data_IF_382720471755
#
_entry.id   IF_382720471755
#
_cell.length_a   1.000
_cell.length_b   1.000
_cell.length_c   1.000
_cell.angle_alpha   90.00
_cell.angle_beta   90.00
_cell.angle_gamma   90.00
#
_symmetry.space_group_name_H-M   'P 1'
#
loop_
_entity.id
_entity.type
_entity.pdbx_description
1 polymer ?
#
# COMPACT_ATOMS: atom_id res chain seq x y z
N UNK A 1 -47.17 -34.43 -14.76
CA UNK A 1 -47.57 -35.38 -13.73
C UNK A 1 -47.57 -34.60 -12.62
N UNK A 2 -48.93 -33.21 -12.32
CA UNK A 2 -49.26 -32.62 -10.64
C UNK A 2 -48.40 -31.95 -10.22
N UNK A 3 -48.97 -30.07 -10.28
CA UNK A 3 -48.87 -28.99 -9.91
C UNK A 3 -49.63 -29.39 -8.45
N UNK A 4 -48.94 -28.98 -7.61
CA UNK A 4 -49.68 -28.41 -6.24
C UNK A 4 -48.80 -26.81 -6.16
N UNK A 5 -50.08 -26.03 -5.98
CA UNK A 5 -49.70 -24.67 -5.47
C UNK A 5 -50.16 -24.57 -3.77
N UNK A 6 -49.40 -23.92 -3.26
CA UNK A 6 -49.63 -23.19 -1.90
C UNK A 6 -49.75 -22.07 -1.62
N UNK A 7 -50.93 -21.78 -1.53
CA UNK A 7 -51.13 -20.01 -0.97
C UNK A 7 -51.22 -19.50 0.20
N UNK A 8 -50.82 -18.28 0.65
CA UNK A 8 -50.69 -17.80 1.67
C UNK A 8 -50.43 -17.32 2.73
N UNK A 9 -49.99 -16.05 3.54
CA UNK A 9 -50.99 -15.32 4.05
C UNK A 9 -50.31 -14.08 4.50
N UNK A 10 -50.63 -13.06 3.74
CA UNK A 10 -50.17 -11.82 4.52
C UNK A 10 -50.74 -11.75 5.81
N UNK A 11 -50.06 -11.06 6.92
CA UNK A 11 -50.28 -10.69 8.46
C UNK A 11 -49.67 -8.96 8.28
N UNK A 12 -50.23 -8.19 8.15
CA UNK A 12 -50.30 -6.42 8.47
C UNK A 12 -50.51 -6.79 9.94
N UNK A 13 -49.20 -5.85 10.63
CA UNK A 13 -49.42 -5.23 11.74
C UNK A 13 -49.18 -3.90 12.06
N UNK A 14 -49.53 -3.26 12.46
CA UNK A 14 -49.81 -1.87 12.97
C UNK A 14 -48.63 -1.10 13.49
N UNK A 15 -48.89 0.26 13.27
CA UNK A 15 -47.78 1.26 13.57
C UNK A 15 -47.98 1.27 15.17
N UNK A 16 -47.35 1.71 16.02
CA UNK A 16 -47.41 2.77 17.16
C UNK A 16 -46.72 3.58 17.26
N UNK A 17 -47.10 4.87 17.43
CA UNK A 17 -46.43 5.72 17.47
C UNK A 17 -46.40 6.33 19.44
N UNK A 18 -45.58 6.84 19.57
CA UNK A 18 -44.45 6.88 20.97
C UNK A 18 -44.42 8.60 20.74
N UNK A 19 -45.25 9.35 21.33
CA UNK A 19 -45.56 10.83 21.49
C UNK A 19 -44.42 10.67 22.88
N UNK A 20 -43.36 11.28 22.75
CA UNK A 20 -42.22 12.43 23.40
C UNK A 20 -42.60 13.60 24.19
N UNK A 21 -43.33 14.19 25.14
CA UNK A 21 -43.65 15.38 25.89
C UNK A 21 -42.50 16.00 26.17
N UNK A 22 -42.74 17.13 25.60
CA UNK A 22 -41.48 18.76 25.76
C UNK A 22 -42.35 18.67 27.24
N UNK A 23 -41.37 18.57 28.41
CA UNK A 23 -41.45 19.40 30.14
C UNK A 23 -40.00 20.32 29.55
N UNK A 24 -40.75 21.47 29.42
CA UNK A 24 -39.92 23.06 29.69
C UNK A 24 -40.03 23.53 31.56
N UNK A 25 -38.74 23.12 31.69
CA UNK A 25 -38.63 23.87 33.29
C UNK A 25 -37.83 25.38 33.15
N UNK A 26 -38.16 26.25 33.21
CA UNK A 26 -37.67 27.98 33.61
C UNK A 26 -37.40 27.61 35.41
N UNK A 27 -36.26 28.00 35.65
CA UNK A 27 -35.97 28.36 37.13
C UNK A 27 -34.64 29.51 36.61
N UNK A 28 -34.72 30.75 37.15
CA UNK A 28 -33.84 31.53 37.24
C UNK A 28 -33.00 31.74 38.08
N UNK A 29 -31.81 32.18 37.65
CA UNK A 29 -31.21 33.42 38.77
C UNK A 29 -30.10 32.66 39.30
N UNK A 30 -28.93 32.67 39.34
CA UNK A 30 -27.89 32.62 40.34
C UNK A 30 -26.56 33.67 39.92
N UNK A 31 -26.32 34.29 40.17
CA UNK A 31 -24.54 34.95 39.85
C UNK A 31 -23.63 34.04 41.31
N UNK A 32 -22.48 33.71 40.39
CA UNK A 32 -21.53 33.14 40.94
C UNK A 32 -20.19 32.90 40.26
N UNK A 33 -19.29 33.92 40.32
CA UNK A 33 -18.19 34.23 39.80
C UNK A 33 -17.36 32.70 40.42
N UNK A 34 -16.58 32.30 39.17
CA UNK A 34 -15.95 30.86 39.46
C UNK A 34 -15.42 30.66 38.26
N UNK A 35 -14.05 30.92 37.97
CA UNK A 35 -13.16 31.03 37.04
C UNK A 35 -12.86 29.74 35.94
N UNK A 36 -13.43 29.84 34.88
CA UNK A 36 -13.21 29.24 33.78
C UNK A 36 -11.85 28.77 33.55
N UNK A 37 -11.63 27.54 33.83
CA UNK A 37 -11.26 26.34 33.75
C UNK A 37 -12.00 25.94 32.26
N UNK A 38 -11.03 26.63 31.00
CA UNK A 38 -11.54 26.14 29.74
C UNK A 38 -10.86 24.64 29.36
N UNK A 39 -11.18 23.88 30.05
CA UNK A 39 -11.65 22.30 29.34
C UNK A 39 -12.21 22.48 28.34
N UNK A 40 -11.87 22.73 27.22
CA UNK A 40 -12.39 22.59 26.17
C UNK A 40 -13.17 21.12 25.88
N UNK A 41 -14.18 20.69 25.76
CA UNK A 41 -14.44 18.65 25.40
C UNK A 41 -14.04 18.61 24.08
N UNK A 42 -13.31 18.08 24.36
CA UNK A 42 -12.72 17.37 23.11
C UNK A 42 -13.34 16.52 22.26
N UNK A 43 -13.39 16.93 20.76
CA UNK A 43 -14.53 16.24 20.38
C UNK A 43 -13.73 14.76 19.91
N UNK A 44 -15.08 14.37 19.94
CA UNK A 44 -14.60 12.70 19.68
C UNK A 44 -14.25 12.43 18.07
N UNK A 45 -13.63 11.73 17.04
CA UNK A 45 -13.35 11.36 15.93
C UNK A 45 -13.60 9.78 15.69
N UNK A 46 -14.48 9.88 14.20
CA UNK A 46 -14.04 8.13 13.55
C UNK A 46 -12.77 8.40 12.79
N UNK A 47 -12.19 7.25 12.79
CA UNK A 47 -11.26 6.90 11.99
C UNK A 47 -11.07 5.99 11.20
N UNK A 48 -10.65 6.16 9.86
CA UNK A 48 -11.13 4.60 9.26
C UNK A 48 -9.94 4.36 8.81
N UNK A 49 -9.51 3.21 8.47
CA UNK A 49 -8.38 1.90 8.03
C UNK A 49 -8.18 0.83 7.13
N UNK A 50 -7.54 1.08 6.02
CA UNK A 50 -7.68 -0.30 4.99
C UNK A 50 -6.73 -1.74 5.79
N UNK A 51 -6.11 -1.45 7.23
CA UNK A 51 -5.59 -2.23 7.91
C UNK A 51 -6.29 -3.22 8.78
N UNK A 52 -7.07 -4.46 7.97
CA UNK A 52 -8.25 -4.87 8.54
C UNK A 52 -7.38 -6.22 9.34
N UNK A 53 -6.71 -6.42 9.09
CA UNK A 53 -6.00 -8.18 10.37
C UNK A 53 -6.26 -7.36 11.50
N UNK A 54 -6.58 -9.11 12.35
CA UNK A 54 -7.05 -8.78 13.42
C UNK A 54 -6.13 -8.31 14.40
N UNK A 55 -4.34 -9.09 14.31
CA UNK A 55 -3.72 -8.76 15.23
C UNK A 55 -3.42 -7.16 14.79
N UNK A 56 -2.96 -6.64 13.87
CA UNK A 56 -3.21 -5.40 13.62
C UNK A 56 -4.02 -4.16 14.13
N UNK A 57 -5.20 -4.49 13.89
CA UNK A 57 -6.26 -3.71 14.55
C UNK A 57 -6.43 -3.95 16.10
N UNK A 58 -5.85 -4.64 17.06
CA UNK A 58 -5.84 -4.85 18.21
C UNK A 58 -4.39 -4.01 18.18
N UNK A 59 -3.80 -3.46 17.93
CA UNK A 59 -2.45 -3.16 17.97
C UNK A 59 -2.50 -2.00 17.48
N UNK A 60 -3.51 -1.10 16.52
CA UNK A 60 -3.48 -0.15 16.47
C UNK A 60 -4.61 0.32 17.57
N UNK A 61 -5.42 -0.61 17.95
CA UNK A 61 -6.55 -0.20 19.48
C UNK A 61 -5.52 0.33 20.64
N UNK A 62 -4.64 -0.62 20.39
CA UNK A 62 -3.42 -0.27 21.95
C UNK A 62 -3.44 1.43 21.72
N UNK A 63 -2.62 1.52 20.76
CA UNK A 63 -2.15 2.91 20.57
C UNK A 63 -3.35 3.98 20.84
N UNK A 64 -4.49 3.90 19.84
CA UNK A 64 -5.34 4.85 20.18
C UNK A 64 -5.94 5.18 21.72
N UNK A 65 -5.68 3.61 22.50
CA UNK A 65 -6.28 3.90 24.19
C UNK A 65 -5.50 4.61 24.82
N UNK A 66 -3.79 4.40 24.70
CA UNK A 66 -2.71 5.53 24.76
C UNK A 66 -2.95 6.88 24.40
N UNK A 67 -3.65 7.21 23.38
CA UNK A 67 -3.68 8.74 23.22
C UNK A 67 -4.83 9.29 23.37
N UNK A 68 -6.12 8.14 23.43
CA UNK A 68 -7.28 8.79 24.36
C UNK A 68 -6.84 9.31 25.93
N UNK A 69 -6.56 8.15 26.42
CA UNK A 69 -5.85 7.99 27.69
C UNK A 69 -4.82 9.64 28.23
N UNK A 70 -4.51 9.98 27.02
CA UNK A 70 -3.55 11.43 27.19
C UNK A 70 -4.32 12.62 26.51
N UNK A 71 -4.97 12.72 25.63
CA UNK A 71 -5.68 13.81 25.15
C UNK A 71 -6.98 14.21 25.83
N UNK A 72 -7.88 13.04 25.82
CA UNK A 72 -9.03 12.72 25.89
C UNK A 72 -10.40 12.76 25.12
N UNK A 73 -9.49 12.88 24.12
CA UNK A 73 -10.32 12.06 22.53
C UNK A 73 -10.59 11.32 22.25
N UNK A 74 -11.78 10.80 22.30
CA UNK A 74 -12.57 9.39 21.79
C UNK A 74 -11.85 9.49 20.58
N UNK A 75 -12.04 8.38 20.46
CA UNK A 75 -12.21 7.69 18.92
C UNK A 75 -12.47 6.08 18.65
N UNK A 76 -13.54 6.03 17.32
CA UNK A 76 -13.86 5.25 16.82
C UNK A 76 -13.27 4.53 15.45
N UNK A 77 -12.49 3.57 15.89
CA UNK A 77 -11.67 2.64 14.68
C UNK A 77 -12.74 1.88 13.92
N UNK A 78 -13.01 2.01 12.43
CA UNK A 78 -13.52 1.44 11.76
C UNK A 78 -12.54 0.58 10.52
N UNK A 79 -12.37 -0.66 10.52
CA UNK A 79 -11.85 -1.22 9.40
C UNK A 79 -12.62 -1.39 8.35
N UNK A 80 -12.10 -0.77 7.14
CA UNK A 80 -12.70 -0.58 5.69
C UNK A 80 -11.57 -1.64 4.86
N UNK A 81 -12.18 -2.96 4.33
CA UNK A 81 -11.09 -4.11 3.29
C UNK A 81 -10.80 -3.39 2.48
N UNK A 82 -9.86 -3.68 1.97
CA UNK A 82 -9.20 -2.77 1.01
C UNK A 82 -9.88 -2.82 -0.82
N UNK A 83 -10.30 -4.08 -0.84
CA UNK A 83 -11.28 -4.67 -2.06
C UNK A 83 -12.32 -3.82 -2.20
N UNK A 84 -13.04 -3.36 -0.70
CA UNK A 84 -14.21 -2.62 -0.69
C UNK A 84 -13.83 -1.09 -0.90
N UNK A 85 -12.68 -0.75 -0.51
CA UNK A 85 -12.66 0.77 -0.07
C UNK A 85 -13.08 1.82 -0.71
N UNK A 86 -12.78 1.61 -1.96
CA UNK A 86 -13.15 2.78 -3.04
C UNK A 86 -14.45 3.02 -2.87
N UNK A 87 -15.53 1.54 -3.08
CA UNK A 87 -16.83 1.73 -2.91
C UNK A 87 -17.29 2.20 -1.24
N UNK A 88 -16.82 2.12 -0.04
CA UNK A 88 -17.64 2.81 0.54
C UNK A 88 -17.06 3.88 1.21
N UNK A 89 -15.98 4.61 0.34
CA UNK A 89 -15.26 5.77 0.27
C UNK A 89 -16.82 6.71 -0.81
N UNK A 90 -16.31 6.11 -1.91
CA UNK A 90 -17.64 6.75 -3.30
C UNK A 90 -18.99 7.04 -2.36
N UNK A 91 -19.99 6.14 -1.22
CA UNK A 91 -20.92 6.35 -1.01
C UNK A 91 -20.87 7.01 0.32
N UNK A 92 -20.24 7.13 1.21
CA UNK A 92 -19.80 7.84 2.48
C UNK A 92 -19.86 9.25 2.02
N UNK A 93 -19.10 9.92 0.61
CA UNK A 93 -18.94 11.02 0.41
C UNK A 93 -19.91 11.19 -0.39
N UNK A 94 -20.66 10.84 -1.26
CA UNK A 94 -22.06 11.23 -1.45
C UNK A 94 -23.27 11.53 -0.29
N UNK A 95 -23.11 10.68 0.92
CA UNK A 95 -24.17 10.64 1.82
C UNK A 95 -23.64 11.85 2.53
N UNK A 96 -22.17 12.27 2.76
CA UNK A 96 -21.57 13.47 3.73
C UNK A 96 -21.25 12.83 4.92
N UNK A 97 -21.01 11.39 4.84
CA UNK A 97 -20.82 10.71 6.04
C UNK A 97 -19.39 10.32 5.75
N UNK A 98 -18.11 11.06 5.71
CA UNK A 98 -16.86 10.70 5.67
C UNK A 98 -16.48 10.87 7.21
N UNK A 99 -15.49 9.92 7.55
CA UNK A 99 -14.59 9.84 8.97
C UNK A 99 -13.89 11.05 8.98
N UNK A 100 -13.29 11.31 10.15
CA UNK A 100 -12.28 12.52 10.28
C UNK A 100 -11.21 12.44 9.95
N UNK A 101 -10.69 10.97 9.82
CA UNK A 101 -9.01 10.29 9.86
C UNK A 101 -9.25 8.93 8.72
N UNK A 102 -8.45 9.08 7.83
CA UNK A 102 -8.48 7.72 7.03
C UNK A 102 -7.09 7.57 7.03
N UNK A 103 -6.86 6.61 7.31
CA UNK A 103 -5.38 5.83 7.56
C UNK A 103 -4.55 4.57 6.80
N UNK A 104 -3.54 4.29 6.72
CA UNK A 104 -3.14 3.30 5.71
C UNK A 104 -3.56 2.94 4.51
N UNK A 105 -3.54 4.19 3.84
CA UNK A 105 -3.96 4.32 2.29
C UNK A 105 -2.98 4.82 1.21
N UNK A 106 -2.85 4.44 0.14
CA UNK A 106 -2.01 4.22 -0.81
C UNK A 106 -2.33 5.84 -1.42
N UNK A 107 -1.31 6.20 -1.91
CA UNK A 107 -0.94 7.62 -3.14
C UNK A 107 -2.28 7.52 -3.91
N UNK A 108 -2.25 6.37 -4.44
CA UNK A 108 -3.40 6.74 -5.48
C UNK A 108 -5.12 6.72 -4.80
N UNK A 109 -5.16 6.56 -3.92
CA UNK A 109 -6.73 6.24 -3.00
C UNK A 109 -6.42 7.89 -2.52
N UNK A 110 -5.95 8.35 -1.88
CA UNK A 110 -5.38 10.01 -1.58
C UNK A 110 -5.38 10.85 -3.01
N UNK A 111 -5.18 10.60 -4.22
CA UNK A 111 -5.60 11.04 -5.14
C UNK A 111 -7.12 11.38 -5.20
N UNK A 112 -7.44 10.12 -5.14
CA UNK A 112 -9.09 9.81 -5.43
C UNK A 112 -9.69 11.06 -4.40
N UNK A 113 -9.42 10.71 -3.20
CA UNK A 113 -9.91 11.83 -2.37
C UNK A 113 -10.19 13.38 -2.74
N UNK A 114 -8.41 13.61 -3.19
CA UNK A 114 -8.07 15.37 -3.33
C UNK A 114 -8.78 15.63 -4.59
N UNK A 115 -9.21 14.50 -5.83
CA UNK A 115 -9.74 14.98 -7.24
C UNK A 115 -11.70 15.30 -6.98
N UNK A 116 -11.84 14.77 -5.30
CA UNK A 116 -13.15 14.91 -4.44
C UNK A 116 -13.37 16.04 -3.98
N UNK A 117 -12.32 16.56 -3.62
CA UNK A 117 -12.61 18.12 -2.27
C UNK A 117 -12.77 17.30 -1.51
N UNK A 118 -12.53 16.28 -0.51
CA UNK A 118 -12.43 15.46 0.40
C UNK A 118 -11.83 15.21 1.24
N UNK A 119 -10.23 16.20 0.80
CA UNK A 119 -9.03 16.40 1.74
C UNK A 119 -9.02 17.80 2.47
N UNK A 120 -8.24 17.47 4.10
CA UNK A 120 -8.25 18.94 4.28
C UNK A 120 -6.33 18.94 4.23
N UNK A 121 -6.07 20.00 3.24
CA UNK A 121 -5.05 20.08 2.57
C UNK A 121 -3.98 20.85 3.92
N UNK A 122 -4.82 22.15 4.61
CA UNK A 122 -4.23 22.45 5.42
C UNK A 122 -3.95 22.13 6.82
N UNK A 123 -5.46 21.60 7.43
CA UNK A 123 -4.64 20.39 8.25
C UNK A 123 -3.93 18.97 8.11
N UNK A 124 -3.27 19.07 7.12
CA UNK A 124 -2.48 17.84 6.72
C UNK A 124 -0.69 18.34 6.97
N UNK A 125 -1.22 20.00 6.44
CA UNK A 125 0.17 20.45 6.11
C UNK A 125 0.48 20.97 7.66
N UNK A 126 -0.53 21.34 8.56
CA UNK A 126 -0.09 22.01 9.90
C UNK A 126 0.45 21.05 10.98
N UNK A 127 -0.31 19.13 10.17
CA UNK A 127 0.38 18.39 10.96
C UNK A 127 1.96 18.15 10.97
N UNK A 128 2.04 18.42 9.35
CA UNK A 128 3.64 17.86 8.58
C UNK A 128 4.55 19.02 9.19
N UNK A 129 3.89 20.40 9.11
CA UNK A 129 5.07 21.50 9.68
C UNK A 129 4.88 21.12 11.65
N UNK A 130 4.30 20.52 12.41
CA UNK A 130 4.24 20.27 13.56
C UNK A 130 5.19 19.36 14.26
N UNK A 131 4.81 18.56 13.01
CA UNK A 131 6.56 17.20 13.49
C UNK A 131 7.90 17.80 13.01
N UNK A 132 7.64 18.78 12.31
CA UNK A 132 9.11 19.26 11.26
C UNK A 132 9.53 18.75 10.05
N UNK A 133 9.18 19.49 9.23
CA UNK A 133 9.03 18.68 7.74
C UNK A 133 10.65 18.35 7.64
N UNK A 134 11.97 18.77 8.13
CA UNK A 134 12.64 17.97 7.95
C UNK A 134 13.51 16.49 8.38
N UNK A 135 12.21 16.15 9.19
CA UNK A 135 12.40 14.96 10.10
C UNK A 135 11.39 13.80 8.78
N UNK A 136 11.37 14.20 7.93
CA UNK A 136 10.65 13.34 6.84
C UNK A 136 11.16 13.53 5.60
N UNK A 137 11.41 12.35 5.04
CA UNK A 137 12.11 12.22 3.79
C UNK A 137 11.46 12.83 2.26
N UNK A 138 12.32 13.29 1.74
CA UNK A 138 11.92 14.35 1.14
C UNK A 138 11.23 13.70 0.07
N UNK A 139 11.34 12.22 -0.86
CA UNK A 139 10.53 12.04 -1.59
C UNK A 139 9.20 11.33 -1.24
N UNK A 140 9.44 11.19 -0.03
CA UNK A 140 7.39 10.60 1.05
C UNK A 140 6.69 12.18 0.90
N UNK A 141 7.27 12.97 1.16
CA UNK A 141 6.69 14.57 1.39
C UNK A 141 6.01 15.11 -0.56
N UNK A 142 7.14 14.93 -1.53
CA UNK A 142 6.81 15.10 -2.68
C UNK A 142 5.73 14.27 -3.35
N UNK A 143 5.82 12.78 -3.21
CA UNK A 143 4.82 12.32 -3.38
C UNK A 143 3.28 12.29 -2.36
N UNK A 144 3.18 12.97 -1.56
CA UNK A 144 2.07 13.47 -0.74
C UNK A 144 1.66 14.65 -1.10
N UNK A 145 1.98 15.52 -1.98
CA UNK A 145 2.18 16.73 -2.59
C UNK A 145 0.97 16.91 -3.41
N UNK A 146 0.68 18.16 -3.66
CA UNK A 146 -0.15 18.37 -5.32
C UNK A 146 0.34 19.94 -5.46
N UNK A 147 1.22 20.31 -5.94
CA UNK A 147 1.57 21.42 -6.09
C UNK A 147 2.28 22.06 -4.38
N UNK A 148 1.79 22.85 -4.05
CA UNK A 148 1.94 23.65 -2.51
C UNK A 148 1.03 22.77 -1.65
N UNK A 149 -0.02 22.09 -2.00
CA UNK A 149 -0.68 21.40 -1.51
C UNK A 149 -0.61 20.13 -0.46
N UNK A 150 -0.34 19.97 0.95
CA UNK A 150 -0.09 18.55 1.44
C UNK A 150 -1.12 18.03 1.52
N UNK A 151 -1.78 16.79 0.82
CA UNK A 151 -2.85 16.18 0.67
C UNK A 151 -2.88 14.73 1.64
N UNK A 152 -1.81 14.46 2.22
CA UNK A 152 -2.05 13.09 3.16
C UNK A 152 -0.55 13.32 3.89
N UNK A 153 -0.79 12.89 5.15
CA UNK A 153 0.64 12.70 6.34
C UNK A 153 1.08 11.60 6.05
N UNK A 154 2.67 11.23 5.16
CA UNK A 154 3.18 10.15 5.03
C UNK A 154 3.72 9.32 6.27
N UNK A 155 3.26 8.16 6.67
CA UNK A 155 3.44 7.40 7.55
C UNK A 155 4.38 6.32 7.89
N UNK A 156 4.57 6.04 6.38
CA UNK A 156 5.49 4.82 6.29
C UNK A 156 5.58 4.36 4.59
N UNK A 157 6.84 3.47 4.15
CA UNK A 157 6.84 3.36 2.87
C UNK A 157 6.72 1.53 2.38
N UNK A 158 6.62 1.38 1.81
CA UNK A 158 6.97 -0.49 1.12
C UNK A 158 7.54 -0.47 -0.38
N UNK A 159 8.44 -1.91 -0.52
CA UNK A 159 8.90 -1.67 -1.97
C UNK A 159 8.63 -2.68 -2.38
N UNK A 160 8.56 -2.57 -3.86
CA UNK A 160 8.51 -4.23 -4.72
C UNK A 160 9.95 -4.61 -4.83
N UNK A 161 10.11 -5.46 -4.73
CA UNK A 161 11.71 -6.17 -4.65
C UNK A 161 11.66 -7.68 -5.66
N UNK A 162 12.48 -7.75 -6.89
CA UNK A 162 12.94 -8.93 -7.27
C UNK A 162 13.54 -9.79 -6.10
N UNK A 163 13.15 -10.53 -6.13
CA UNK A 163 13.29 -11.57 -4.89
C UNK A 163 14.06 -13.11 -5.61
N UNK A 164 15.29 -13.36 -5.50
CA UNK A 164 16.38 -14.62 -5.89
C UNK A 164 16.67 -15.46 -4.97
N UNK A 165 16.78 -16.47 -5.11
CA UNK A 165 17.10 -18.05 -4.43
C UNK A 165 18.76 -17.57 -4.44
N UNK A 166 19.54 -17.63 -3.62
CA UNK A 166 20.62 -17.27 -3.39
C UNK A 166 21.60 -18.92 -3.59
N UNK A 167 21.28 -19.40 -3.27
CA UNK A 167 21.32 -21.00 -2.88
C UNK A 167 21.49 -21.70 -4.55
N UNK A 168 20.70 -21.60 -5.06
CA UNK A 168 20.44 -21.81 -6.55
C UNK A 168 21.51 -20.94 -7.50
N UNK A 169 21.52 -19.29 -7.13
CA UNK A 169 22.44 -18.86 -8.00
C UNK A 169 23.86 -19.26 -8.19
N UNK A 170 24.06 -19.64 -6.67
CA UNK A 170 25.58 -19.72 -6.09
C UNK A 170 26.11 -21.31 -6.97
N UNK A 171 25.28 -22.09 -6.88
CA UNK A 171 25.50 -23.40 -7.41
C UNK A 171 25.22 -23.45 -8.97
N UNK A 172 24.62 -22.31 -9.33
CA UNK A 172 24.33 -21.67 -10.63
C UNK A 172 25.89 -21.51 -11.15
N UNK A 173 26.43 -20.58 -10.47
CA UNK A 173 27.43 -19.61 -10.60
C UNK A 173 27.00 -18.27 -11.25
N UNK A 174 25.61 -17.75 -10.53
CA UNK A 174 25.23 -16.35 -11.08
C UNK A 174 25.19 -15.33 -10.42
N UNK A 175 25.70 -14.42 -10.54
CA UNK A 175 25.55 -13.17 -9.75
C UNK A 175 23.80 -12.94 -9.25
N UNK A 176 23.50 -11.71 -8.71
CA UNK A 176 22.24 -11.00 -8.81
C UNK A 176 22.21 -10.58 -9.76
N UNK A 177 20.82 -10.48 -10.50
CA UNK A 177 20.45 -9.69 -11.13
C UNK A 177 19.87 -7.96 -11.30
N UNK A 178 20.79 -7.24 -12.19
CA UNK A 178 20.48 -5.97 -12.51
C UNK A 178 19.56 -5.64 -13.43
N UNK A 179 19.86 -6.13 -14.79
CA UNK A 179 19.09 -5.92 -15.88
C UNK A 179 17.96 -6.96 -16.32
N UNK A 180 17.53 -6.53 -17.53
CA UNK A 180 16.75 -7.58 -18.08
C UNK A 180 17.15 -8.85 -18.55
N UNK A 181 18.67 -8.39 -19.36
CA UNK A 181 19.16 -9.35 -19.54
C UNK A 181 19.85 -10.65 -18.94
N UNK A 182 19.75 -10.17 -17.56
CA UNK A 182 20.71 -10.96 -16.43
C UNK A 182 19.77 -11.39 -15.81
N UNK A 183 18.00 -10.80 -15.55
CA UNK A 183 16.75 -11.73 -15.21
C UNK A 183 16.70 -12.87 -16.26
N UNK A 184 16.65 -12.60 -17.62
CA UNK A 184 16.46 -14.07 -18.30
C UNK A 184 17.26 -14.90 -18.70
N UNK A 185 18.62 -14.35 -18.29
CA UNK A 185 19.77 -15.35 -18.60
C UNK A 185 19.82 -15.97 -17.10
N UNK A 186 19.71 -15.62 -16.20
CA UNK A 186 19.45 -16.35 -14.58
C UNK A 186 17.88 -17.29 -15.13
N UNK A 187 16.71 -16.83 -15.47
CA UNK A 187 15.65 -17.53 -15.68
C UNK A 187 16.12 -19.17 -16.74
N UNK A 188 16.45 -18.58 -17.81
CA UNK A 188 16.97 -19.83 -18.84
C UNK A 188 17.34 -20.53 -18.38
N UNK A 189 18.60 -20.48 -17.40
CA UNK A 189 19.47 -21.14 -16.73
C UNK A 189 18.83 -22.02 -15.38
N UNK A 190 18.24 -21.38 -15.00
CA UNK A 190 17.77 -22.31 -13.88
C UNK A 190 15.77 -22.76 -14.04
N UNK A 191 15.67 -22.48 -15.06
CA UNK A 191 14.33 -23.07 -15.53
C UNK A 191 14.30 -24.63 -15.94
N UNK A 192 13.17 -25.48 -15.36
CA UNK A 192 13.36 -26.91 -15.69
C UNK A 192 11.32 -27.19 -15.10
N UNK A 193 11.35 -28.36 -15.89
CA UNK A 193 9.79 -28.80 -15.09
C UNK A 193 9.48 -28.71 -13.75
N UNK A 194 10.96 -28.61 -12.94
CA UNK A 194 9.98 -28.75 -11.46
C UNK A 194 10.00 -27.16 -10.95
N UNK A 195 10.84 -26.03 -11.25
CA UNK A 195 11.22 -24.88 -10.74
C UNK A 195 11.18 -24.17 -12.02
N UNK A 196 10.29 -23.08 -11.87
CA UNK A 196 10.22 -21.93 -12.96
C UNK A 196 11.31 -20.84 -12.61
N UNK A 197 11.74 -20.43 -13.84
CA UNK A 197 12.62 -19.39 -13.39
C UNK A 197 12.38 -18.22 -12.99
N UNK A 198 10.97 -17.43 -13.19
CA UNK A 198 10.83 -16.30 -12.39
C UNK A 198 9.27 -16.31 -12.21
N UNK A 199 8.54 -16.18 -11.08
CA UNK A 199 7.11 -15.81 -11.06
C UNK A 199 6.63 -14.52 -10.40
N UNK A 200 5.98 -13.61 -11.26
CA UNK A 200 5.26 -12.51 -11.12
C UNK A 200 3.55 -11.87 -11.57
N UNK A 201 3.13 -11.41 -10.99
CA UNK A 201 1.66 -11.29 -11.22
C UNK A 201 1.15 -10.73 -12.73
N UNK A 202 0.21 -11.78 -12.76
CA UNK A 202 -0.21 -11.11 -13.89
C UNK A 202 -1.77 -11.12 -14.13
N UNK A 203 -2.29 -11.33 -13.25
CA UNK A 203 -4.11 -11.31 -12.83
C UNK A 203 -4.65 -10.09 -13.17
N UNK A 204 -5.66 -9.96 -14.17
CA UNK A 204 -6.31 -8.49 -14.45
C UNK A 204 -7.49 -8.52 -13.23
N UNK A 205 -7.15 -6.79 -13.21
CA UNK A 205 -8.01 -6.28 -12.25
C UNK A 205 -7.68 -6.36 -10.56
N UNK A 206 -5.76 -6.43 -10.77
CA UNK A 206 -5.76 -6.77 -9.37
C UNK A 206 -4.77 -5.13 -9.74
N UNK A 207 -4.48 -4.34 -8.59
CA UNK A 207 -3.48 -3.32 -8.02
C UNK A 207 -2.09 -4.23 -7.99
N UNK A 208 -1.95 -5.28 -7.41
CA UNK A 208 -0.78 -5.98 -7.48
C UNK A 208 -0.24 -6.48 -8.38
N UNK A 209 -0.81 -6.12 -9.73
CA UNK A 209 -0.26 -7.05 -11.14
C UNK A 209 0.10 -5.42 -11.97
N UNK A 210 -0.31 -4.74 -11.72
CA UNK A 210 -0.10 -3.16 -12.40
C UNK A 210 1.21 -2.68 -11.46
N UNK A 211 1.13 -3.15 -9.71
CA UNK A 211 2.59 -2.50 -9.39
C UNK A 211 3.55 -3.06 -9.60
N UNK A 212 3.56 -4.94 -9.51
CA UNK A 212 4.51 -5.67 -10.26
C UNK A 212 5.50 -5.05 -11.87
N UNK A 213 4.36 -5.21 -12.27
CA UNK A 213 4.82 -4.52 -14.07
C UNK A 213 5.50 -3.20 -14.12
N UNK A 214 5.21 -2.30 -13.02
CA UNK A 214 5.54 -0.67 -12.80
C UNK A 214 7.23 -0.83 -12.42
N UNK A 215 7.05 -1.87 -11.40
CA UNK A 215 8.34 -2.12 -11.05
C UNK A 215 9.41 -2.43 -11.84
N UNK A 216 8.92 -3.33 -13.09
CA UNK A 216 9.92 -3.56 -14.27
C UNK A 216 10.19 -2.59 -15.06
N UNK A 217 9.17 -1.84 -15.63
CA UNK A 217 8.89 -1.17 -16.65
C UNK A 217 9.69 0.06 -16.43
N UNK A 218 9.27 0.94 -15.08
CA UNK A 218 10.12 2.24 -15.06
C UNK A 218 11.56 1.76 -14.94
N UNK A 219 12.49 0.79 -15.00
CA UNK A 219 13.90 0.68 -15.32
C UNK A 219 13.97 0.96 -16.87
N UNK A 220 13.08 0.73 -17.87
CA UNK A 220 12.99 0.43 -19.35
C UNK A 220 12.63 2.17 -19.38
N UNK A 221 12.51 3.07 -18.88
CA UNK A 221 12.09 4.14 -19.51
C UNK A 221 10.37 4.45 -19.70
N UNK A 222 9.78 3.52 -19.36
CA UNK A 222 8.12 3.08 -19.46
C UNK A 222 7.47 4.13 -18.73
N UNK A 223 6.93 4.86 -19.29
CA UNK A 223 6.11 5.99 -18.13
C UNK A 223 4.23 5.93 -18.38
N UNK A 224 3.70 6.19 -17.47
CA UNK A 224 2.07 6.58 -18.05
C UNK A 224 1.68 7.60 -18.77
N UNK A 225 2.92 8.24 -18.10
CA UNK A 225 2.12 10.18 -18.70
C UNK A 225 3.45 10.91 -17.89
N UNK A 226 3.23 11.76 -20.06
CA UNK A 226 5.05 12.11 -18.85
C UNK A 226 4.83 13.92 -18.30
N UNK A 227 5.84 14.13 -18.51
CA UNK A 227 6.15 15.94 -17.81
C UNK A 227 4.87 16.81 -17.86
N UNK A 228 4.64 16.62 -19.25
CA UNK A 228 3.42 17.67 -20.06
C UNK A 228 2.20 17.28 -20.02
N UNK A 229 1.60 16.00 -19.63
CA UNK A 229 1.08 15.31 -19.09
C UNK A 229 0.12 14.26 -20.43
N UNK A 230 1.11 14.38 -20.80
CA UNK A 230 0.38 13.34 -22.31
C UNK A 230 0.70 12.12 -21.75
N UNK A 231 -0.35 11.10 -21.96
CA UNK A 231 -0.43 9.53 -22.31
C UNK A 231 0.90 9.08 -22.88
N UNK A 232 1.99 8.11 -22.37
CA UNK A 232 2.74 7.74 -23.11
C UNK A 232 3.24 6.39 -22.55
N UNK A 233 1.51 5.66 -22.47
CA UNK A 233 1.81 4.05 -22.00
C UNK A 233 1.77 3.55 -23.22
N UNK A 234 1.66 3.90 -24.13
CA UNK A 234 1.76 3.54 -26.11
C UNK A 234 3.45 3.82 -26.70
N UNK A 235 4.72 3.98 -25.81
CA UNK A 235 5.70 4.28 -26.05
C UNK A 235 6.61 3.26 -26.52
N UNK A 236 7.47 2.66 -27.27
CA UNK A 236 8.29 1.65 -27.20
C UNK A 236 9.01 1.15 -26.32
N UNK A 237 9.14 1.65 -25.24
CA UNK A 237 9.85 1.74 -23.70
C UNK A 237 8.96 0.83 -23.65
N UNK A 238 7.52 1.31 -23.06
CA UNK A 238 6.50 0.39 -22.50
C UNK A 238 5.94 -0.98 -23.09
N UNK A 239 5.85 -0.67 -24.91
CA UNK A 239 6.02 -1.67 -25.19
C UNK A 239 7.14 -2.77 -25.60
N UNK A 240 8.21 -2.51 -25.16
CA UNK A 240 9.44 -3.55 -24.83
C UNK A 240 9.31 -4.07 -23.87
N UNK A 241 8.94 -2.94 -22.45
CA UNK A 241 8.74 -3.34 -21.05
C UNK A 241 7.95 -4.77 -20.90
N UNK A 242 6.99 -4.48 -22.06
CA UNK A 242 5.53 -5.99 -21.89
C UNK A 242 5.84 -6.74 -22.71
N UNK A 243 6.70 -6.83 -23.59
CA UNK A 243 7.43 -7.87 -24.47
C UNK A 243 8.30 -8.94 -23.42
N UNK A 244 9.00 -8.14 -22.77
CA UNK A 244 10.09 -8.36 -21.40
C UNK A 244 8.97 -9.14 -21.05
N UNK A 245 7.88 -8.82 -19.91
CA UNK A 245 7.13 -9.31 -19.05
C UNK A 245 6.56 -10.48 -19.84
N UNK A 246 6.04 -10.39 -20.71
CA UNK A 246 5.23 -11.17 -21.65
C UNK A 246 6.08 -12.44 -21.60
N UNK A 247 7.43 -12.80 -22.17
CA UNK A 247 8.61 -13.56 -22.67
C UNK A 247 8.85 -14.20 -21.49
N UNK A 248 9.00 -13.26 -20.34
CA UNK A 248 9.31 -13.74 -19.19
C UNK A 248 8.30 -14.81 -18.45
N UNK A 249 6.96 -14.44 -18.35
CA UNK A 249 6.25 -15.30 -18.26
C UNK A 249 5.82 -16.49 -18.64
N UNK A 250 5.80 -16.28 -19.94
CA UNK A 250 5.47 -17.03 -20.75
C UNK A 250 6.29 -18.53 -20.59
N UNK A 251 7.58 -18.30 -20.87
CA UNK A 251 8.63 -19.35 -20.72
C UNK A 251 8.99 -19.46 -19.81
N UNK A 252 9.46 -18.93 -18.81
CA UNK A 252 10.06 -19.07 -17.53
C UNK A 252 8.92 -19.25 -16.51
N UNK A 253 8.01 -18.95 -16.20
CA UNK A 253 7.52 -19.16 -14.84
C UNK A 253 5.75 -20.34 -14.93
N UNK A 254 5.35 -20.43 -13.71
CA UNK A 254 4.40 -21.22 -14.08
C UNK A 254 3.13 -21.10 -14.37
N UNK A 255 2.34 -22.27 -15.11
CA UNK A 255 1.23 -21.64 -15.84
C UNK A 255 -0.31 -21.01 -15.00
N UNK A 256 -0.87 -20.63 -15.73
CA UNK A 256 -1.69 -19.76 -14.87
C UNK A 256 -2.09 -18.60 -14.23
N UNK A 257 -3.03 -18.26 -14.09
CA UNK A 257 -2.90 -16.49 -13.80
C UNK A 257 -2.52 -16.37 -11.82
N UNK A 258 -1.68 -15.67 -11.94
CA UNK A 258 -0.80 -15.31 -11.00
C UNK A 258 -1.35 -14.12 -10.27
N UNK A 259 -1.55 -14.32 -9.20
CA UNK A 259 -2.06 -13.09 -7.77
C UNK A 259 -1.64 -13.02 -6.64
N UNK A 260 -1.85 -11.88 -5.95
CA UNK A 260 -0.71 -11.80 -4.63
C UNK A 260 -0.19 -13.02 -3.82
N UNK A 261 -1.48 -14.24 -3.83
CA UNK A 261 -1.38 -15.37 -3.04
C UNK A 261 -0.13 -16.51 -3.90
N UNK A 262 -0.66 -16.21 -5.33
CA UNK A 262 -0.07 -17.32 -5.83
C UNK A 262 1.16 -17.32 -6.70
N UNK A 263 1.38 -15.87 -6.63
CA UNK A 263 2.86 -15.74 -6.43
C UNK A 263 4.24 -15.84 -5.60
N UNK A 264 3.37 -15.86 -4.23
CA UNK A 264 3.95 -16.22 -2.92
C UNK A 264 3.66 -17.92 -2.69
N UNK A 265 3.02 -18.33 -2.85
CA UNK A 265 2.71 -19.59 -2.57
C UNK A 265 3.71 -20.46 -3.59
N UNK A 266 3.92 -20.03 -5.18
CA UNK A 266 5.00 -20.78 -5.63
C UNK A 266 6.43 -20.34 -5.17
N UNK A 267 7.13 -19.31 -4.92
CA UNK A 267 8.16 -19.23 -4.33
C UNK A 267 8.06 -19.65 -2.85
N UNK A 268 7.46 -20.14 -2.07
CA UNK A 268 7.68 -20.34 -0.38
C UNK A 268 7.32 -21.83 -0.77
N UNK A 269 6.66 -22.75 -1.78
CA UNK A 269 7.28 -24.33 -1.87
C UNK A 269 8.55 -24.88 -3.05
N UNK A 270 9.41 -23.55 -2.14
CA UNK A 270 10.49 -23.40 -3.63
C UNK A 270 10.23 -23.76 -4.90
N UNK A 271 9.03 -23.92 -5.48
CA UNK A 271 8.66 -23.74 -7.09
C UNK A 271 9.17 -22.64 -8.23
N UNK A 272 9.85 -21.43 -7.68
CA UNK A 272 10.75 -20.37 -8.37
C UNK A 272 12.18 -20.35 -7.95
N UNK A 273 12.79 -19.67 -8.75
CA UNK A 273 14.37 -19.49 -8.69
C UNK A 273 14.01 -17.92 -8.00
N UNK A 274 13.23 -16.95 -8.80
CA UNK A 274 13.07 -15.39 -8.82
C UNK A 274 11.53 -15.10 -8.59
N UNK A 275 11.29 -14.23 -7.39
CA UNK A 275 10.06 -13.76 -7.37
C UNK A 275 9.72 -12.28 -7.39
N UNK A 276 8.87 -11.07 -7.93
CA UNK A 276 8.53 -10.25 -7.70
C UNK A 276 6.92 -9.89 -6.45
N UNK A 277 8.14 -9.33 -5.82
CA UNK A 277 6.69 -9.33 -4.61
C UNK A 277 7.35 -8.31 -3.33
N UNK A 278 6.42 -7.70 -2.59
CA UNK A 278 6.39 -6.52 -1.43
C UNK A 278 7.44 -6.56 -0.65
N UNK A 279 7.69 -6.11 -0.03
CA UNK A 279 9.04 -6.27 1.68
C UNK A 279 7.85 -6.93 2.71
N UNK A 280 6.62 -6.93 2.15
CA UNK A 280 5.56 -7.53 3.30
C UNK A 280 5.97 -9.14 3.49
N UNK A 281 6.45 -9.87 2.63
CA UNK A 281 6.75 -11.08 2.62
C UNK A 281 7.95 -11.63 3.39
N UNK A 282 8.79 -10.88 4.05
CA UNK A 282 9.96 -10.97 4.45
C UNK A 282 9.92 -11.37 5.92
N UNK A 283 8.29 -11.75 6.65
CA UNK A 283 8.00 -12.20 8.11
C UNK A 283 7.94 -13.17 7.47
N UNK A 284 6.89 -13.49 6.37
CA UNK A 284 6.42 -14.69 6.40
C UNK A 284 7.84 -15.62 5.64
N UNK A 285 8.83 -14.98 5.01
CA UNK A 285 10.00 -16.04 4.63
C UNK A 285 10.90 -16.60 5.53
N UNK A 286 10.34 -15.56 6.63
CA UNK A 286 11.45 -16.11 8.20
C UNK A 286 10.95 -17.13 9.01
N UNK A 287 9.07 -17.38 8.36
CA UNK A 287 8.73 -18.35 9.33
C UNK A 287 7.87 -17.98 10.74
N UNK A 288 7.59 -16.30 10.60
CA UNK A 288 7.05 -15.84 11.73
C UNK A 288 5.92 -15.52 11.68
N UNK A 289 5.06 -16.38 10.60
CA UNK A 289 3.35 -15.93 10.22
C UNK A 289 3.06 -17.66 10.06
N UNK A 290 2.22 -18.30 10.73
CA UNK A 290 1.51 -19.39 10.84
C UNK A 290 0.46 -19.80 9.63
N UNK A 291 -0.09 -18.53 9.16
CA UNK A 291 -1.16 -18.77 8.15
C UNK A 291 -0.18 -18.59 6.74
N UNK A 292 0.89 -18.24 6.82
CA UNK A 292 1.73 -17.63 5.64
C UNK A 292 3.51 -18.73 5.58
N UNK A 293 3.45 -19.79 5.82
CA UNK A 293 4.71 -20.93 6.60
C UNK A 293 4.98 -21.20 4.95
N UNK A 294 6.51 -20.81 4.71
CA UNK A 294 6.94 -21.35 3.62
C UNK A 294 7.29 -22.69 3.66
N UNK A 295 6.78 -23.39 2.82
CA UNK A 295 6.51 -25.14 2.56
C UNK A 295 7.68 -25.54 1.56
N UNK A 296 8.43 -25.67 1.16
CA UNK A 296 9.91 -26.14 0.30
C UNK A 296 10.23 -26.92 1.16
N UNK A 297 10.95 -27.82 0.47
CA UNK A 297 11.32 -29.52 0.76
C UNK A 297 12.51 -28.48 2.69
N UNK A 298 13.17 -27.88 2.11
CA UNK A 298 14.01 -27.16 2.80
C UNK A 298 13.76 -26.85 3.91
N UNK A 299 12.74 -25.93 4.07
CA UNK A 299 11.49 -25.59 4.80
C UNK A 299 11.15 -25.86 6.05
N UNK A 300 11.06 -27.51 5.88
CA UNK A 300 10.25 -28.77 6.72
C UNK A 300 11.02 -29.01 8.20
N UNK A 301 12.98 -28.89 7.63
CA UNK A 301 13.79 -28.39 8.76
C UNK A 301 14.10 -27.29 9.37
N UNK A 302 14.18 -26.11 8.30
CA UNK A 302 14.13 -24.78 8.78
C UNK A 302 13.41 -23.96 8.46
N UNK A 303 12.43 -23.68 8.99
CA UNK A 303 11.38 -22.36 8.36
C UNK A 303 12.22 -21.09 7.87
N UNK A 304 12.86 -21.32 8.87
CA UNK A 304 13.34 -19.65 8.32
C UNK A 304 14.40 -19.77 6.66
N UNK A 305 14.52 -21.09 6.27
CA UNK A 305 15.31 -21.21 5.32
C UNK A 305 15.54 -20.52 3.95
N UNK A 306 13.98 -19.95 3.27
CA UNK A 306 13.78 -19.06 2.55
C UNK A 306 14.62 -17.53 3.00
N UNK A 307 14.26 -17.03 4.02
CA UNK A 307 14.45 -15.69 4.74
C UNK A 307 16.48 -15.95 4.40
N UNK A 308 17.10 -16.49 5.14
CA UNK A 308 18.50 -17.36 5.17
C UNK A 308 18.96 -17.05 3.30
N UNK A 309 18.43 -17.59 2.52
CA UNK A 309 18.78 -18.19 1.34
C UNK A 309 18.04 -17.46 -0.25
N UNK A 310 17.41 -16.41 0.52
CA UNK A 310 16.85 -15.36 -0.66
C UNK A 310 17.66 -13.83 -0.50
N UNK A 311 18.07 -13.37 -1.34
CA UNK A 311 18.24 -11.99 -1.83
C UNK A 311 17.72 -11.51 -2.78
N UNK A 312 17.96 -9.74 -2.41
CA UNK A 312 17.07 -8.86 -2.91
C UNK A 312 17.70 -8.10 -3.54
N UNK A 313 16.78 -7.92 -5.00
CA UNK A 313 17.61 -6.48 -5.78
C UNK A 313 16.10 -5.39 -5.71
N UNK A 314 16.70 -4.07 -5.68
CA UNK A 314 15.93 -3.55 -5.29
C UNK A 314 15.09 -2.52 -7.29
N UNK A 315 16.39 -1.92 -7.40
CA UNK A 315 16.17 -1.55 -8.85
C UNK A 315 16.69 -2.28 -10.01
N UNK A 316 15.96 -2.35 -11.24
CA UNK A 316 15.95 -3.11 -12.28
C UNK A 316 16.31 -2.35 -13.60
N UNK A 317 17.19 -2.72 -14.46
CA UNK A 317 17.32 -1.56 -15.42
C UNK A 317 16.69 -2.21 -16.85
N UNK A 318 16.17 -1.63 -17.78
CA UNK A 318 15.94 -2.57 -19.00
C UNK A 318 16.44 -1.64 -20.39
N UNK A 319 16.75 -2.17 -21.06
CA UNK A 319 17.93 -1.62 -22.37
C UNK A 319 17.37 -0.25 -22.95
N UNK A 320 16.31 0.61 -22.56
CA UNK A 320 16.16 1.72 -22.59
C UNK A 320 16.14 2.73 -21.81
N UNK A 321 16.12 2.26 -20.56
CA UNK A 321 16.17 3.15 -19.49
C UNK A 321 18.00 3.34 -19.12
N UNK A 322 18.15 4.69 -18.54
CA UNK A 322 19.15 5.41 -18.27
C UNK A 322 19.80 4.92 -17.14
N UNK A 323 18.94 4.52 -16.16
CA UNK A 323 19.04 3.75 -14.58
C UNK A 323 18.24 2.97 -14.10
N UNK A 324 18.76 2.45 -12.83
CA UNK A 324 17.85 1.23 -12.51
C UNK A 324 16.70 1.81 -11.69
N UNK A 325 15.32 1.59 -11.64
CA UNK A 325 14.10 2.49 -11.06
C UNK A 325 13.61 1.26 -10.12
N UNK A 326 13.10 1.60 -9.32
CA UNK A 326 11.90 0.83 -8.43
C UNK A 326 10.71 1.51 -8.00
N UNK A 327 9.97 0.49 -8.15
CA UNK A 327 8.08 0.73 -7.65
C UNK A 327 8.38 0.97 -5.54
N UNK A 328 7.97 1.43 -5.67
CA UNK A 328 6.96 1.55 -3.75
C UNK A 328 6.31 2.10 -3.46
N UNK A 329 5.76 2.35 -2.29
CA UNK A 329 4.35 2.65 -2.07
C UNK A 329 5.03 3.97 -0.62
N UNK A 330 4.08 4.77 -0.75
CA UNK A 330 3.93 5.98 0.73
C UNK A 330 2.64 5.77 1.19
N UNK A 331 2.79 5.15 2.31
CA UNK A 331 1.19 5.35 2.86
C UNK A 331 0.70 6.15 4.15
N UNK A 332 -0.13 6.32 3.87
CA UNK A 332 -0.34 7.99 4.74
C UNK A 332 -1.52 7.79 5.63
N UNK A 333 -1.92 8.59 6.58
CA UNK A 333 -2.71 9.37 7.01
C UNK A 333 -3.41 10.52 6.38
N UNK A 334 -4.65 10.88 5.89
CA UNK A 334 -5.47 12.29 5.80
C UNK A 334 -6.34 12.31 6.21
N UNK A 335 -6.65 13.69 6.68
CA UNK A 335 -7.66 14.39 7.08
C UNK A 335 -8.75 15.06 6.91
N UNK A 336 -9.76 14.26 6.77
CA UNK A 336 -10.94 15.03 5.47
C UNK A 336 -11.47 16.20 5.98
N UNK A 337 -11.81 16.76 4.94
CA UNK A 337 -12.70 17.55 4.72
C UNK A 337 -14.16 17.70 5.58
N UNK A 338 -14.46 18.80 6.54
CA UNK A 338 -15.54 18.65 7.31
C UNK A 338 -14.88 18.06 8.64
N UNK A 339 -13.74 17.65 9.34
CA UNK A 339 -13.86 16.76 9.99
C UNK A 339 -13.51 17.47 11.68
N UNK A 340 -13.62 17.12 12.47
CA UNK A 340 -13.23 17.40 13.71
C UNK A 340 -11.75 17.65 13.87
N UNK A 341 -11.49 19.01 13.05
CA UNK A 341 -10.03 19.49 12.09
C UNK A 341 -8.93 19.41 13.77
N UNK A 342 -9.15 19.89 14.99
CA UNK A 342 -8.08 20.14 15.95
C UNK A 342 -8.10 18.83 16.77
N UNK A 343 -9.14 17.86 16.67
CA UNK A 343 -8.77 16.30 17.49
C UNK A 343 -8.42 15.50 16.21
N UNK A 344 -8.33 15.77 15.01
CA UNK A 344 -7.54 14.67 13.98
C UNK A 344 -6.42 15.19 13.58
N UNK A 345 -6.02 16.46 14.19
CA UNK A 345 -4.82 16.67 14.38
C UNK A 345 -3.49 15.97 15.00
N UNK A 346 -4.22 16.20 16.33
CA UNK A 346 -3.81 16.17 17.56
C UNK A 346 -3.88 14.43 17.46
N UNK A 347 -4.55 13.51 16.49
CA UNK A 347 -4.37 11.96 16.50
C UNK A 347 -3.50 11.60 15.50
N UNK A 348 -3.18 12.53 14.24
CA UNK A 348 -2.17 12.51 12.99
C UNK A 348 -0.96 12.51 14.02
N UNK A 349 -0.97 13.89 14.86
CA UNK A 349 0.45 14.22 15.45
C UNK A 349 1.06 13.27 16.39
N UNK A 350 0.17 12.06 16.91
CA UNK A 350 0.26 11.67 18.13
C UNK A 350 0.66 10.22 17.93
N UNK A 351 -0.06 9.93 16.56
CA UNK A 351 0.55 8.15 15.94
C UNK A 351 1.79 8.86 15.21
N UNK A 352 2.50 9.70 14.78
CA UNK A 352 3.28 10.34 13.97
C UNK A 352 4.88 10.88 14.91
N UNK A 353 4.28 10.59 16.20
CA UNK A 353 5.84 11.30 17.25
C UNK A 353 5.55 10.18 18.28
N UNK A 354 4.33 10.51 18.78
CA UNK A 354 5.02 9.20 20.78
C UNK A 354 4.56 7.85 20.13
N UNK A 355 3.56 7.36 19.32
CA UNK A 355 2.81 6.57 18.81
C UNK A 355 3.29 6.09 17.69
N UNK A 356 5.07 7.02 17.25
CA UNK A 356 5.66 6.71 15.88
C UNK A 356 5.96 4.77 15.70
N UNK A 357 7.02 4.68 16.55
CA UNK A 357 7.30 3.58 17.03
C UNK A 357 6.84 2.58 17.15
N UNK A 358 5.75 2.29 18.32
CA UNK A 358 4.69 1.66 18.24
C UNK A 358 3.83 1.18 17.07
N UNK A 359 3.45 2.02 16.08
CA UNK A 359 3.03 2.55 14.94
C UNK A 359 3.92 1.23 13.96
N UNK A 360 4.90 1.31 13.63
CA UNK A 360 6.14 0.94 12.54
C UNK A 360 6.38 -0.44 13.47
N UNK A 361 5.85 -1.07 14.46
CA UNK A 361 6.63 -2.29 15.18
C UNK A 361 5.22 -3.01 14.95
N UNK A 362 3.66 -2.30 14.13
CA UNK A 362 2.67 -3.93 14.01
C UNK A 362 2.87 -4.29 12.68
N UNK A 363 3.92 -3.80 11.53
CA UNK A 363 4.49 -4.62 10.58
C UNK A 363 5.89 -4.04 9.93
N UNK A 364 7.05 -4.21 10.94
CA UNK A 364 8.24 -3.65 10.65
C UNK A 364 8.75 -4.03 8.93
N UNK A 365 8.03 -5.04 8.35
CA UNK A 365 8.84 -5.05 7.18
C UNK A 365 8.10 -4.64 5.81
N UNK A 366 6.89 -4.27 6.28
CA UNK A 366 6.04 -3.67 5.42
C UNK A 366 5.82 -1.74 6.10
N UNK A 367 6.12 -1.71 6.88
CA UNK A 367 6.27 -0.34 7.63
C UNK A 367 7.80 0.28 7.54
N UNK A 368 8.16 0.67 6.52
CA UNK A 368 9.58 1.49 6.74
C UNK A 368 9.03 2.98 7.05
N UNK A 369 10.26 3.32 7.96
CA UNK A 369 9.86 4.90 7.85
C UNK A 369 10.22 5.62 7.73
N UNK A 370 9.65 6.61 6.97
CA UNK A 370 9.58 7.88 6.21
C UNK A 370 10.08 9.20 6.86
N UNK A 371 10.05 8.90 8.55
CA UNK A 371 10.86 10.14 9.24
C UNK A 371 11.77 9.19 10.26
N UNK A 372 13.10 9.69 10.30
CA UNK A 372 14.05 8.88 10.29
C UNK A 372 14.37 9.07 11.86
N UNK A 373 13.92 10.48 12.00
CA UNK A 373 13.81 10.50 13.74
C UNK A 373 12.84 11.86 13.85
N UNK A 374 13.11 12.62 15.44
CA UNK A 374 12.71 14.20 15.62
C UNK A 374 13.36 15.21 15.90
N UNK A 375 12.59 16.16 16.04
CA UNK A 375 14.10 17.28 16.57
C UNK A 375 14.68 17.17 17.90
N UNK A 376 14.59 16.33 18.57
CA UNK A 376 15.76 15.51 19.60
C UNK A 376 16.77 14.76 19.42
N UNK A 377 16.45 14.17 18.39
CA UNK A 377 16.96 12.66 17.74
C UNK A 377 16.89 12.88 16.30
N UNK A 378 17.69 13.17 15.61
CA UNK A 378 17.33 12.68 14.33
C UNK A 378 17.33 11.11 13.50
N UNK A 379 17.56 10.28 14.55
CA UNK A 379 17.84 8.99 13.49
C UNK A 379 16.55 8.16 14.61
N UNK A 380 16.32 8.26 15.53
CA UNK A 380 15.37 7.34 16.78
C UNK A 380 14.66 6.57 16.13
N UNK A 381 14.07 7.03 15.15
CA UNK A 381 13.10 6.05 14.85
C UNK A 381 13.39 4.47 13.48
N UNK A 382 14.49 5.56 12.73
CA UNK A 382 15.32 4.39 12.01
C UNK A 382 16.22 3.14 12.60
N UNK A 383 16.80 3.48 14.13
CA UNK A 383 17.55 3.06 14.86
C UNK A 383 16.82 2.27 15.51
N UNK A 384 15.66 2.55 15.85
CA UNK A 384 14.84 1.55 16.50
C UNK A 384 14.04 0.45 15.62
N UNK A 385 13.74 0.79 14.31
CA UNK A 385 13.43 -0.25 13.66
C UNK A 385 14.00 -1.50 13.35
N UNK A 386 15.25 -1.06 13.40
CA UNK A 386 16.41 -2.33 13.22
C UNK A 386 16.20 -3.77 14.21
N UNK A 387 15.89 -2.97 15.01
CA UNK A 387 15.41 -4.08 16.41
C UNK A 387 13.96 -4.51 17.00
N UNK A 388 13.16 -3.82 15.52
CA UNK A 388 11.66 -4.09 15.64
C UNK A 388 11.51 -5.49 15.39
N UNK A 389 10.85 -6.29 16.82
CA UNK A 389 9.91 -8.10 16.26
C UNK A 389 9.32 -7.40 15.37
N UNK A 390 9.43 -8.33 13.77
CA UNK A 390 8.50 -8.80 12.89
C UNK A 390 7.77 -9.68 12.94
N UNK A 391 6.70 -10.77 12.41
CA UNK A 391 5.43 -11.00 12.08
C UNK A 391 4.93 -11.05 13.63
N UNK A 392 3.82 -12.26 13.37
CA UNK A 392 2.70 -12.25 13.90
C UNK A 392 2.34 -13.12 15.40
N UNK A 393 2.88 -14.79 15.06
CA UNK A 393 2.75 -15.72 15.75
C UNK A 393 4.16 -15.80 16.25
N UNK A 394 5.26 -15.66 15.76
CA UNK A 394 6.69 -15.68 16.35
C UNK A 394 6.97 -14.27 16.30
N UNK A 395 7.63 -13.14 17.11
CA UNK A 395 7.91 -12.20 16.85
C UNK A 395 9.42 -12.30 17.14
N UNK A 396 10.27 -11.77 16.16
CA UNK A 396 11.87 -11.54 15.77
C UNK A 396 12.32 -10.29 15.14
N UNK A 397 13.44 -9.83 15.11
CA UNK A 397 13.85 -8.90 14.99
C UNK A 397 14.23 -9.56 13.13
N UNK A 398 13.94 -8.60 11.83
CA UNK A 398 14.59 -9.01 10.38
C UNK A 398 15.84 -9.30 10.82
N UNK A 399 16.78 -8.54 11.36
CA UNK A 399 18.20 -8.59 11.22
C UNK A 399 18.88 -10.40 11.69
N UNK A 400 17.71 -10.83 12.51
CA UNK A 400 18.04 -12.18 12.75
C UNK A 400 18.13 -12.51 11.63
N UNK A 401 17.50 -12.97 10.35
CA UNK A 401 17.15 -13.66 9.20
C UNK A 401 17.99 -13.09 8.06
N UNK A 402 18.17 -11.94 8.24
CA UNK A 402 18.48 -10.88 6.88
C UNK A 402 19.98 -10.56 7.36
N UNK A 403 20.58 -10.15 6.32
CA UNK A 403 21.90 -9.68 6.25
C UNK A 403 21.98 -8.09 6.33
N UNK A 404 23.00 -7.52 6.97
CA UNK A 404 22.57 -5.80 7.31
C UNK A 404 22.77 -5.27 5.71
N UNK A 405 23.23 -5.96 4.66
CA UNK A 405 23.17 -5.46 3.42
C UNK A 405 21.93 -5.17 3.02
N UNK A 406 21.12 -6.24 3.56
CA UNK A 406 19.56 -6.32 2.99
C UNK A 406 19.08 -5.26 3.74
N UNK A 407 19.11 -5.37 5.00
CA UNK A 407 18.40 -4.13 5.88
C UNK A 407 18.34 -2.99 5.39
N UNK A 408 19.91 -2.64 5.26
CA UNK A 408 20.54 -1.06 4.62
C UNK A 408 19.57 -0.65 3.21
N UNK A 409 18.95 -2.19 2.34
CA UNK A 409 18.68 -1.63 0.99
C UNK A 409 17.21 -1.20 1.36
N UNK A 410 16.54 -1.62 2.40
CA UNK A 410 15.08 -1.89 2.52
C UNK A 410 15.47 -0.22 3.45
N UNK A 411 16.39 -0.02 4.22
CA UNK A 411 15.88 1.77 4.84
C UNK A 411 15.94 2.80 4.00
N UNK A 412 16.93 2.69 3.00
CA UNK A 412 17.16 3.59 1.93
C UNK A 412 15.74 3.27 0.94
N UNK A 413 15.32 2.53 0.64
CA UNK A 413 14.44 2.39 -0.29
C UNK A 413 12.97 3.64 -0.02
N UNK A 414 12.49 4.46 0.77
CA UNK A 414 11.98 5.36 1.01
C UNK A 414 12.31 6.76 0.05
N UNK A 415 13.61 6.80 -0.26
CA UNK A 415 14.08 7.90 -0.81
C UNK A 415 14.32 7.30 -2.20
N UNK A 416 14.25 6.87 -2.84
CA UNK A 416 14.20 5.80 -4.08
C UNK A 416 13.73 5.38 -4.73
N UNK A 417 12.15 5.73 -4.14
CA UNK A 417 11.06 5.23 -4.80
C UNK A 417 10.79 6.27 -5.80
N UNK A 418 10.03 5.50 -6.81
CA UNK A 418 9.18 6.19 -8.25
C UNK A 418 8.15 5.70 -8.48
N UNK A 419 7.03 6.58 -8.38
CA UNK A 419 5.54 6.47 -9.01
C UNK A 419 5.84 7.10 -10.36
N UNK A 420 4.71 6.39 -11.06
CA UNK A 420 4.08 6.62 -12.41
C UNK A 420 3.28 7.62 -12.31
N UNK A 421 2.65 9.28 -12.68
CA UNK A 421 2.07 10.35 -12.83
C UNK A 421 2.27 11.14 -11.61
N UNK A 422 2.55 10.51 -10.77
CA UNK A 422 2.47 11.34 -9.36
C UNK A 422 3.12 12.63 -9.49
N UNK A 423 4.90 12.40 -9.70
CA UNK A 423 5.61 13.59 -10.10
C UNK A 423 5.65 14.32 -11.37
N UNK A 424 4.69 13.67 -11.90
CA UNK A 424 4.35 14.27 -13.24
C UNK A 424 2.85 15.47 -13.20
N UNK A 425 2.51 15.52 -11.68
CA UNK A 425 1.80 16.44 -11.76
C UNK A 425 0.12 15.92 -12.16
N UNK A 426 0.04 14.69 -12.22
CA UNK A 426 -1.38 14.13 -12.81
C UNK A 426 -1.34 12.81 -11.49
N UNK A 427 -1.76 13.47 -10.78
CA UNK A 427 -2.16 12.28 -9.31
C UNK A 427 -3.73 12.31 -9.71
N UNK A 428 -4.78 12.82 -10.04
CA UNK A 428 -5.76 12.71 -10.49
C UNK A 428 -6.36 11.53 -11.07
N UNK A 429 -5.22 11.71 -12.51
CA UNK A 429 -5.42 10.44 -13.20
C UNK A 429 -4.85 9.35 -12.71
N UNK A 430 -3.67 9.10 -11.77
CA UNK A 430 -3.34 7.79 -10.79
C UNK A 430 -4.62 7.17 -10.25
N UNK A 431 -5.68 8.23 -9.10
CA UNK A 431 -6.22 7.74 -8.81
C UNK A 431 -7.73 7.52 -9.45
N UNK A 432 -8.20 8.06 -10.54
CA UNK A 432 -9.10 7.60 -11.69
C UNK A 432 -8.65 6.10 -12.16
N UNK A 433 -7.62 5.71 -12.34
CA UNK A 433 -7.20 4.77 -13.20
C UNK A 433 -7.26 3.17 -12.08
N UNK A 434 -7.17 3.52 -10.33
CA UNK A 434 -7.51 2.55 -9.88
C UNK A 434 -8.79 1.96 -10.11
N UNK A 435 -9.53 2.53 -10.62
CA UNK A 435 -11.50 2.17 -10.79
C UNK A 435 -11.23 1.06 -12.25
N UNK A 436 -10.38 1.23 -13.23
CA UNK A 436 -10.47 0.51 -14.68
C UNK A 436 -8.64 -0.62 -14.79
N UNK A 437 -8.21 -0.20 -13.91
CA UNK A 437 -6.88 -1.30 -13.75
C UNK A 437 -6.11 -1.28 -15.10
N UNK A 438 -6.11 -0.02 -16.02
CA UNK A 438 -5.84 -0.50 -17.71
C UNK A 438 -4.91 -1.28 -17.82
N UNK A 439 -3.66 -0.67 -17.22
CA UNK A 439 -2.31 -1.51 -16.83
C UNK A 439 -2.29 -2.68 -16.89
N UNK A 440 -3.04 -2.92 -15.80
CA UNK A 440 -3.09 -4.74 -14.82
C UNK A 440 -3.49 -5.09 -16.07
N UNK A 441 -4.69 -4.99 -16.81
CA UNK A 441 -5.28 -5.64 -17.97
C UNK A 441 -4.51 -5.70 -19.57
N UNK A 442 -3.36 -4.68 -19.33
CA UNK A 442 -2.81 -4.99 -20.62
C UNK A 442 -1.81 -6.24 -20.41
N UNK A 443 -1.50 -5.96 -19.03
CA UNK A 443 -0.19 -7.03 -18.69
C UNK A 443 -0.91 -8.74 -18.75
N UNK A 444 -1.94 -8.62 -18.18
CA UNK A 444 -2.88 -10.00 -18.66
C UNK A 444 -3.30 -10.14 -20.01
N UNK A 445 -3.53 -9.18 -20.73
CA UNK A 445 -3.79 -9.60 -22.24
C UNK A 445 -2.22 -10.32 -22.63
N UNK A 446 -1.38 -9.47 -22.44
CA UNK A 446 0.00 -9.89 -23.38
C UNK A 446 0.33 -11.32 -22.48
N UNK A 447 0.11 -11.66 -21.66
CA UNK A 447 0.42 -12.99 -20.57
C UNK A 447 -0.10 -14.07 -20.58
N UNK A 448 -0.90 -13.89 -21.20
CA UNK A 448 -2.48 -14.93 -20.76
C UNK A 448 -3.36 -15.02 -22.06
N UNK A 449 -3.32 -13.15 -22.45
CA UNK A 449 -4.46 -13.27 -23.94
C UNK A 449 -4.32 -13.62 -25.03
N UNK A 450 -2.78 -13.65 -24.77
CA UNK A 450 -2.48 -13.76 -26.36
C UNK A 450 -2.55 -12.86 -26.98
N UNK A 451 -2.64 -11.21 -27.15
CA UNK A 451 -2.49 -9.81 -27.30
C UNK A 451 -1.12 -9.63 -27.85
N UNK A 452 -0.87 -9.12 -28.52
CA UNK A 452 0.53 -8.18 -29.26
C UNK A 452 0.73 -7.43 -28.32
N UNK A 453 2.15 -7.04 -27.69
CA UNK A 453 2.12 -6.04 -26.51
C UNK A 453 1.87 -4.46 -27.35
N UNK A 454 2.08 -4.24 -28.03
CA UNK A 454 2.02 -2.96 -29.04
C UNK A 454 0.15 -2.59 -29.30
N UNK A 455 -0.40 -3.59 -29.53
CA UNK A 455 -2.04 -3.72 -29.52
C UNK A 455 -2.20 -2.93 -28.02
N UNK A 456 -1.82 -4.28 -27.02
CA UNK A 456 -2.36 -4.05 -25.37
C UNK A 456 -1.75 -2.81 -25.03
N UNK A 457 -0.79 -2.28 -25.45
CA UNK A 457 -0.49 -0.91 -24.65
C UNK A 457 -1.13 0.04 -25.36
N UNK A 458 -1.22 0.40 -26.63
CA UNK A 458 -2.03 0.97 -27.23
C UNK A 458 -3.82 0.89 -26.58
N UNK A 459 -4.13 0.08 -26.17
CA UNK A 459 -5.24 -0.12 -26.04
C UNK A 459 -5.56 0.61 -24.43
N UNK A 460 -4.28 0.22 -23.42
CA UNK A 460 -4.18 0.38 -22.13
C UNK A 460 -4.32 2.34 -22.20
N UNK A 461 -3.64 2.54 -23.45
CA UNK A 461 -3.04 4.27 -23.27
C UNK A 461 -4.77 4.90 -23.81
N UNK A 462 -5.32 4.24 -24.55
CA UNK A 462 -6.59 4.66 -24.72
C UNK A 462 -7.43 4.81 -23.92
N UNK A 463 -7.91 4.07 -22.82
CA UNK A 463 -8.61 3.72 -21.55
C UNK A 463 -8.21 4.99 -21.07
N UNK A 464 -6.54 5.01 -20.32
CA UNK A 464 -5.52 6.40 -19.83
C UNK A 464 -6.33 7.65 -20.58
N UNK A 465 -6.22 8.00 -21.82
CA UNK A 465 -6.58 9.52 -22.01
C UNK A 465 -7.99 9.40 -21.97
N UNK A 466 -8.86 8.68 -22.10
CA UNK A 466 -10.54 8.34 -21.71
C UNK A 466 -10.98 8.96 -20.50
N UNK A 467 -10.30 8.35 -19.52
CA UNK A 467 -10.05 8.32 -17.91
C UNK A 467 -9.62 10.03 -17.82
N UNK A 468 -8.29 10.19 -18.53
CA UNK A 468 -7.68 11.63 -18.24
C UNK A 468 -8.47 12.97 -18.69
N UNK A 469 -9.05 12.46 -19.87
CA UNK A 469 -10.76 13.28 -20.78
C UNK A 469 -12.17 13.24 -19.80
N UNK A 470 -12.52 12.63 -18.79
CA UNK A 470 -13.04 12.74 -18.03
C UNK A 470 -13.01 13.74 -16.94
N UNK A 471 -11.72 13.67 -16.42
CA UNK A 471 -11.31 14.94 -15.14
C UNK A 471 -11.28 16.27 -15.15
N UNK A 472 -11.42 16.40 -16.52
CA UNK A 472 -11.76 18.03 -16.84
C UNK A 472 -13.07 18.32 -17.50
#
# INVERSE_FOLDING_TARGET
MTITRGRSKLAVLAAASLTVALLAGCTQGGDSDGGSTDGGNAEAITVWTADTLPDRVAKTKEIIAKFTEETGVEVELVGVPEDQFNQVLTSSAAAGDLPDVIGSISLAQVRTLAANDLVDPAANKTVVENLGEDTFTKRALELTRDGDEQLSVPDSSWQQLLYYRKDLFDKAGITAPKTYDDIKAAAEKLDSPELAGLVAANKPGEAFTQQTFEHIAQGNGCEMVNDQGDITFDSPECVKALEFYRDMLKNYSVPGAQDVDTVRASYFSGKAAMAIWSTFILDEMAGLRDDAMPTCPECKADPAFLAKNTGVVTGIQGPDGDQPAQFGEVVSWTITEGSATESAQKFVEYFMSTGYADWLSIAPEGRLPVRAGNADNGTEYADKWKDMPAGVDRKEPLGKFYSEDVLSILQKGPDELKRWGITQGQGDLVGAALGELPVAKAVSDVTSGGVDAEKAAKQAAETLRSIQGSLK
#
